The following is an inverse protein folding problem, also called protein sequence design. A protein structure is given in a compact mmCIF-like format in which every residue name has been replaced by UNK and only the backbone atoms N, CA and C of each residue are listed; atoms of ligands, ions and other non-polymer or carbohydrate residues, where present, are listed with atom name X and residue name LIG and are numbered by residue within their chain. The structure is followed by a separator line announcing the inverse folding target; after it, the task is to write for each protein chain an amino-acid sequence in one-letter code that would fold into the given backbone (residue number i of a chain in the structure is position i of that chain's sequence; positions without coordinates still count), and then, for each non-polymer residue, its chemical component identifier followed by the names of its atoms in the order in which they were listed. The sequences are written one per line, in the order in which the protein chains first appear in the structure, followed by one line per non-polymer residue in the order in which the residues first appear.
data_IF_285304766430
#
_entry.id   IF_285304766430
#
_cell.length_a   1.000
_cell.length_b   1.000
_cell.length_c   1.000
_cell.angle_alpha   90.00
_cell.angle_beta   90.00
_cell.angle_gamma   90.00
#
_symmetry.space_group_name_H-M   'P 1'
#
loop_
_entity.id
_entity.type
_entity.pdbx_description
1 polymer ?
#
# COMPACT_ATOMS: atom_id res chain seq x y z
N UNK A 1 1.41 55.48 -1.26
CA UNK A 1 1.70 56.55 -2.87
C UNK A 1 1.50 57.87 -2.61
N UNK A 2 2.29 58.50 -3.77
CA UNK A 2 3.05 59.77 -3.70
C UNK A 2 1.35 60.47 -3.52
N UNK A 3 0.97 61.57 -2.74
CA UNK A 3 0.74 62.99 -3.23
C UNK A 3 0.97 63.87 -3.84
N UNK A 4 0.43 64.16 -4.77
CA UNK A 4 1.19 65.66 -5.76
C UNK A 4 0.09 66.71 -5.55
N UNK A 5 0.73 67.60 -4.88
CA UNK A 5 0.59 68.95 -4.60
C UNK A 5 0.56 69.51 -5.95
N UNK A 6 -0.54 70.63 -6.84
CA UNK A 6 -0.03 71.25 -7.99
C UNK A 6 -0.30 72.71 -8.15
N UNK A 7 0.54 73.40 -8.30
CA UNK A 7 0.69 74.89 -8.17
C UNK A 7 -0.41 76.07 -8.46
N UNK A 8 -0.37 76.73 -7.89
CA UNK A 8 -1.05 78.10 -8.19
C UNK A 8 -0.51 78.47 -9.21
N UNK A 9 -0.82 78.85 -10.85
CA UNK A 9 0.02 80.01 -11.69
C UNK A 9 -0.73 81.36 -11.92
N UNK A 10 -0.05 82.47 -11.48
CA UNK A 10 -0.18 83.95 -11.29
C UNK A 10 -0.37 84.35 -12.55
N UNK A 11 -1.19 85.72 -12.63
CA UNK A 11 -0.85 86.43 -14.04
C UNK A 11 -1.23 87.56 -13.34
N UNK A 12 -0.04 88.43 -14.05
CA UNK A 12 -0.23 90.03 -14.35
C UNK A 12 -1.21 90.89 -14.55
N UNK A 13 -1.19 91.92 -14.15
CA UNK A 13 -1.85 93.39 -14.09
C UNK A 13 -1.08 93.91 -15.06
N UNK A 14 -0.93 94.88 -15.76
CA UNK A 14 -0.81 95.51 -16.51
C UNK A 14 -1.98 96.13 -17.37
N UNK A 15 -2.10 98.00 -16.62
CA UNK A 15 -2.44 99.00 -17.61
C UNK A 15 -3.41 99.19 -18.73
N UNK A 16 -4.39 99.91 -18.45
CA UNK A 16 -5.48 101.26 -18.80
C UNK A 16 -4.94 101.64 -20.34
N UNK A 17 -5.47 101.94 -21.54
CA UNK A 17 -6.28 103.25 -21.31
C UNK A 17 -7.47 103.72 -22.05
N UNK A 18 -8.12 104.49 -21.60
CA UNK A 18 -9.75 104.74 -22.04
C UNK A 18 -9.75 105.30 -23.36
N UNK A 19 -10.95 105.14 -23.92
CA UNK A 19 -11.42 106.39 -24.26
C UNK A 19 -12.89 106.87 -24.64
N UNK A 20 -13.16 108.24 -24.38
CA UNK A 20 -14.43 108.56 -24.89
C UNK A 20 -15.15 108.04 -25.89
N UNK A 21 -16.33 107.55 -25.27
CA UNK A 21 -17.18 107.32 -26.72
C UNK A 21 -18.75 107.80 -26.19
N UNK A 22 -19.37 109.23 -25.90
CA UNK A 22 -20.43 109.75 -25.35
C UNK A 22 -21.26 108.54 -26.86
N UNK A 23 -22.68 108.08 -26.97
CA UNK A 23 -23.18 108.09 -27.65
C UNK A 23 -23.62 106.49 -28.47
N UNK A 24 -24.80 105.68 -27.89
CA UNK A 24 -25.36 104.73 -28.04
C UNK A 24 -25.89 104.14 -26.92
N UNK A 25 -26.71 104.42 -26.20
CA UNK A 25 -27.34 103.82 -24.86
C UNK A 25 -28.17 102.89 -25.50
N UNK A 26 -28.66 102.37 -27.10
CA UNK A 26 -29.37 101.45 -26.80
C UNK A 26 -29.10 100.27 -28.05
N UNK A 27 -27.91 100.03 -28.71
CA UNK A 27 -27.08 99.38 -29.35
C UNK A 27 -25.96 98.79 -28.62
N UNK A 28 -25.87 98.87 -27.04
CA UNK A 28 -24.86 98.43 -26.19
C UNK A 28 -26.11 97.41 -25.19
N UNK A 29 -27.05 97.73 -25.20
CA UNK A 29 -28.05 97.24 -24.61
C UNK A 29 -28.66 95.95 -25.03
N UNK A 30 -28.80 95.89 -26.24
CA UNK A 30 -28.79 94.64 -27.31
C UNK A 30 -27.63 93.73 -26.98
N UNK A 31 -26.38 94.59 -27.11
CA UNK A 31 -25.20 93.62 -27.41
C UNK A 31 -24.61 92.53 -26.06
N UNK A 32 -25.36 93.77 -24.56
CA UNK A 32 -25.38 92.64 -23.89
C UNK A 32 -25.74 91.62 -23.14
N UNK A 33 -27.35 92.22 -23.98
CA UNK A 33 -28.32 91.02 -23.38
C UNK A 33 -28.41 90.13 -24.15
N UNK A 34 -27.77 89.64 -25.48
CA UNK A 34 -27.36 89.00 -26.41
C UNK A 34 -25.77 87.92 -25.98
N UNK A 35 -25.17 88.63 -25.43
CA UNK A 35 -23.99 88.19 -25.02
C UNK A 35 -24.32 87.32 -23.58
N UNK A 36 -24.95 88.07 -22.69
CA UNK A 36 -25.68 87.47 -21.24
C UNK A 36 -26.72 85.94 -22.36
N UNK A 37 -27.48 86.11 -23.14
CA UNK A 37 -28.23 84.72 -23.61
C UNK A 37 -27.39 83.93 -23.97
N UNK A 38 -25.65 84.45 -24.84
CA UNK A 38 -24.92 83.61 -25.59
C UNK A 38 -24.26 82.60 -23.90
N UNK A 39 -23.78 83.16 -22.90
CA UNK A 39 -23.38 82.54 -21.96
C UNK A 39 -24.33 81.73 -21.05
N UNK A 40 -25.85 82.27 -20.65
CA UNK A 40 -26.60 81.58 -20.46
C UNK A 40 -26.66 80.15 -21.39
N UNK A 41 -26.47 80.25 -22.11
CA UNK A 41 -26.84 78.93 -23.50
C UNK A 41 -25.65 78.45 -23.12
N UNK A 42 -24.50 78.71 -22.84
CA UNK A 42 -23.27 77.74 -22.83
C UNK A 42 -23.35 77.19 -21.57
N UNK A 43 -23.64 77.92 -20.37
CA UNK A 43 -23.83 77.28 -19.18
C UNK A 43 -24.76 76.19 -18.63
N UNK A 44 -25.84 76.37 -20.05
CA UNK A 44 -27.12 75.58 -20.15
C UNK A 44 -26.55 74.05 -20.70
N UNK A 45 -25.73 74.51 -22.01
CA UNK A 45 -25.11 73.35 -22.52
C UNK A 45 -23.54 72.33 -21.50
N UNK A 46 -23.13 73.34 -20.97
CA UNK A 46 -21.96 73.13 -19.79
C UNK A 46 -22.54 71.72 -18.78
N UNK A 47 -23.58 72.43 -18.25
CA UNK A 47 -24.43 71.84 -17.27
C UNK A 47 -25.01 70.28 -17.53
N UNK A 48 -25.91 70.62 -18.56
CA UNK A 48 -26.12 69.41 -19.61
C UNK A 48 -24.95 68.28 -19.83
N UNK A 49 -23.84 68.73 -20.24
CA UNK A 49 -22.66 67.90 -20.77
C UNK A 49 -22.18 67.39 -19.09
N UNK A 50 -22.02 68.25 -18.11
CA UNK A 50 -21.23 67.34 -16.44
C UNK A 50 -22.76 66.53 -16.34
N UNK A 51 -24.10 66.69 -16.49
CA UNK A 51 -25.22 65.27 -15.88
C UNK A 51 -25.17 64.43 -16.92
N UNK A 52 -24.71 64.57 -17.99
CA UNK A 52 -24.22 63.41 -19.15
C UNK A 52 -23.21 62.49 -18.39
N UNK A 53 -22.43 63.20 -18.08
CA UNK A 53 -20.80 62.69 -18.09
C UNK A 53 -20.89 62.15 -16.29
N UNK A 54 -21.70 62.58 -15.75
CA UNK A 54 -22.16 62.27 -14.18
C UNK A 54 -22.99 60.61 -14.41
N UNK A 55 -24.12 61.31 -15.32
CA UNK A 55 -24.60 59.69 -15.50
C UNK A 55 -24.39 58.17 -16.07
N UNK A 56 -23.37 58.67 -17.09
CA UNK A 56 -22.00 57.54 -17.79
C UNK A 56 -21.59 57.09 -16.76
N UNK A 57 -20.89 58.01 -15.96
CA UNK A 57 -19.84 57.36 -14.54
C UNK A 57 -20.71 56.54 -13.00
N UNK A 58 -22.19 57.02 -12.85
CA UNK A 58 -22.86 56.17 -12.15
C UNK A 58 -23.34 55.05 -12.85
N UNK A 59 -23.42 54.75 -13.98
CA UNK A 59 -23.68 53.73 -14.78
C UNK A 59 -22.85 52.57 -14.79
N UNK A 60 -21.17 52.75 -14.99
CA UNK A 60 -20.12 52.40 -15.60
C UNK A 60 -19.88 51.99 -13.80
N UNK A 61 -20.37 52.58 -12.49
CA UNK A 61 -20.06 51.78 -11.39
C UNK A 61 -21.12 51.50 -10.95
N UNK A 62 -22.18 51.28 -11.24
CA UNK A 62 -23.10 50.72 -10.90
C UNK A 62 -23.26 49.03 -11.73
N UNK A 63 -22.78 48.99 -13.22
CA UNK A 63 -22.28 47.75 -13.88
C UNK A 63 -21.23 47.13 -13.25
N UNK A 64 -19.98 47.95 -12.95
CA UNK A 64 -18.57 47.14 -12.22
C UNK A 64 -18.82 46.53 -10.58
N UNK A 65 -20.22 47.34 -9.77
CA UNK A 65 -20.45 46.93 -8.68
C UNK A 65 -21.43 45.36 -8.86
N UNK A 66 -22.27 45.74 -10.18
CA UNK A 66 -23.16 44.35 -10.13
C UNK A 66 -21.90 43.12 -11.20
N UNK A 67 -20.77 43.59 -11.89
CA UNK A 67 -19.89 42.18 -12.60
C UNK A 67 -19.48 42.20 -11.05
N UNK A 68 -18.86 42.49 -10.04
CA UNK A 68 -17.91 42.07 -8.76
C UNK A 68 -18.60 40.92 -8.23
N UNK A 69 -20.23 41.13 -8.16
CA UNK A 69 -20.85 40.40 -6.83
C UNK A 69 -21.13 39.69 -7.57
N UNK A 70 -21.83 39.26 -8.99
CA UNK A 70 -21.78 38.27 -9.69
C UNK A 70 -20.22 37.07 -10.07
N UNK A 71 -19.45 38.23 -10.08
CA UNK A 71 -18.38 36.99 -9.99
C UNK A 71 -18.03 36.52 -8.52
N UNK A 72 -18.22 37.18 -7.54
CA UNK A 72 -18.10 36.73 -5.75
C UNK A 72 -19.14 35.62 -5.93
N UNK A 73 -20.22 35.93 -6.10
CA UNK A 73 -21.05 34.68 -6.00
C UNK A 73 -20.89 33.42 -7.10
N UNK A 74 -20.62 33.67 -7.94
CA UNK A 74 -20.61 32.80 -9.01
C UNK A 74 -19.08 31.71 -8.65
N UNK A 75 -18.36 32.51 -7.48
CA UNK A 75 -17.02 31.91 -7.15
C UNK A 75 -17.63 31.17 -6.11
N UNK A 76 -18.89 31.66 -4.96
CA UNK A 76 -19.48 30.98 -3.75
C UNK A 76 -20.12 29.90 -4.10
N UNK A 77 -20.69 29.99 -5.06
CA UNK A 77 -21.39 28.76 -5.80
C UNK A 77 -20.67 27.49 -5.87
N UNK A 78 -19.67 27.98 -6.38
CA UNK A 78 -18.43 26.68 -6.88
C UNK A 78 -17.68 26.29 -5.74
N UNK A 79 -17.51 26.93 -4.90
CA UNK A 79 -16.77 26.76 -3.29
C UNK A 79 -17.71 25.56 -2.66
N UNK A 80 -19.23 26.00 -2.71
CA UNK A 80 -20.15 25.11 -2.14
C UNK A 80 -21.14 24.10 -2.39
N UNK A 81 -20.18 23.95 -3.99
CA UNK A 81 -20.61 23.20 -4.83
C UNK A 81 -19.39 21.43 -4.81
N UNK A 82 -17.80 22.46 -4.59
CA UNK A 82 -16.61 21.70 -3.94
C UNK A 82 -17.37 20.87 -2.71
N UNK A 83 -17.86 21.63 -1.39
CA UNK A 83 -17.88 21.34 -0.09
C UNK A 83 -18.74 20.27 -0.24
N UNK A 84 -20.26 20.57 -1.13
CA UNK A 84 -20.88 18.95 -1.26
C UNK A 84 -20.40 17.93 -1.46
N UNK A 85 -19.66 18.05 -2.57
CA UNK A 85 -18.89 17.22 -3.65
C UNK A 85 -18.21 16.22 -2.48
N UNK A 86 -17.49 17.15 -1.48
CA UNK A 86 -16.59 16.46 -0.48
C UNK A 86 -17.32 15.91 0.63
N UNK A 87 -18.20 16.15 0.78
CA UNK A 87 -19.26 15.45 1.76
C UNK A 87 -19.76 14.39 1.18
N UNK A 88 -19.93 14.23 0.25
CA UNK A 88 -20.77 13.18 -0.82
C UNK A 88 -19.16 12.06 -0.79
N UNK A 89 -18.02 12.53 -1.45
CA UNK A 89 -16.86 11.45 -1.07
C UNK A 89 -16.63 10.80 0.31
N UNK A 90 -16.63 11.97 1.29
CA UNK A 90 -16.47 11.14 3.04
C UNK A 90 -17.38 10.42 2.98
N UNK A 91 -18.50 10.20 3.19
CA UNK A 91 -19.48 9.21 2.95
C UNK A 91 -19.20 8.08 2.75
N UNK A 92 -19.45 8.45 1.04
CA UNK A 92 -18.84 6.91 0.17
C UNK A 92 -17.53 6.40 0.67
N UNK A 93 -16.48 7.16 1.38
CA UNK A 93 -15.00 6.80 1.75
C UNK A 93 -16.14 5.92 3.17
N UNK A 94 -16.38 6.84 4.13
CA UNK A 94 -17.24 5.99 5.48
C UNK A 94 -17.85 4.78 5.05
N UNK A 95 -18.56 4.93 4.34
CA UNK A 95 -18.96 3.37 3.98
C UNK A 95 -18.12 2.30 3.39
N UNK A 96 -17.61 2.48 2.47
CA UNK A 96 -16.55 1.47 1.87
C UNK A 96 -15.17 0.95 3.59
N UNK A 97 -15.16 1.50 4.26
CA UNK A 97 -14.39 1.42 5.46
C UNK A 97 -15.10 0.04 6.24
N UNK A 98 -16.52 1.12 6.36
CA UNK A 98 -17.39 0.04 7.40
C UNK A 98 -17.77 -1.24 6.79
N UNK A 99 -17.72 -1.47 5.44
CA UNK A 99 -17.57 -2.67 4.85
C UNK A 99 -16.63 -3.09 4.75
N UNK A 100 -15.56 -3.06 5.13
CA UNK A 100 -14.16 -3.66 4.62
C UNK A 100 -13.68 -4.01 6.29
N UNK A 101 -14.24 -3.07 7.29
CA UNK A 101 -14.22 -3.50 8.77
C UNK A 101 -15.35 -4.62 9.00
N UNK A 102 -16.84 -4.83 8.12
CA UNK A 102 -17.58 -5.75 8.71
C UNK A 102 -16.73 -7.09 7.41
N UNK A 103 -16.44 -6.84 6.77
CA UNK A 103 -15.93 -8.44 5.62
C UNK A 103 -14.91 -8.75 6.79
N UNK A 104 -13.84 -7.78 7.33
CA UNK A 104 -12.45 -8.55 7.92
C UNK A 104 -13.35 -9.16 9.46
N UNK A 105 -13.91 -8.58 10.01
CA UNK A 105 -15.07 -9.37 11.03
C UNK A 105 -15.25 -10.66 10.87
N UNK A 106 -16.12 -10.80 9.82
CA UNK A 106 -16.94 -11.59 9.13
C UNK A 106 -15.66 -12.75 9.03
N UNK A 107 -14.52 -12.14 8.22
CA UNK A 107 -13.82 -12.85 7.99
C UNK A 107 -12.96 -13.88 9.25
N UNK A 108 -12.22 -13.19 10.41
CA UNK A 108 -11.99 -13.54 11.63
C UNK A 108 -13.09 -14.73 11.87
N UNK A 109 -14.29 -14.12 12.33
CA UNK A 109 -15.35 -14.99 12.89
C UNK A 109 -15.64 -16.43 12.37
N UNK A 110 -15.23 -16.36 10.92
CA UNK A 110 -15.37 -17.58 10.57
C UNK A 110 -13.65 -18.72 10.66
N UNK A 111 -13.22 -17.72 10.72
CA UNK A 111 -11.44 -18.56 11.00
C UNK A 111 -11.57 -18.56 12.33
N UNK A 112 -12.33 -18.04 13.27
CA UNK A 112 -11.86 -18.71 14.42
C UNK A 112 -12.91 -20.00 14.65
N UNK A 113 -13.90 -19.87 14.27
CA UNK A 113 -14.91 -20.88 13.94
C UNK A 113 -14.60 -22.40 13.60
N UNK A 114 -14.18 -22.19 12.37
CA UNK A 114 -13.16 -22.94 11.66
C UNK A 114 -12.11 -23.72 12.74
N UNK A 115 -11.53 -22.49 12.99
CA UNK A 115 -10.19 -23.43 14.29
C UNK A 115 -10.93 -23.84 14.95
N UNK A 116 -11.72 -23.54 16.09
CA UNK A 116 -12.46 -24.03 16.95
C UNK A 116 -12.72 -25.69 16.38
N UNK A 117 -13.40 -25.53 15.86
CA UNK A 117 -14.39 -27.07 15.47
C UNK A 117 -12.98 -27.96 14.66
N UNK A 118 -11.81 -27.61 13.84
CA UNK A 118 -11.23 -27.73 13.25
C UNK A 118 -9.96 -28.24 14.03
N UNK A 119 -9.42 -27.62 14.70
CA UNK A 119 -8.09 -27.54 15.75
C UNK A 119 -8.59 -27.88 17.12
N UNK A 120 -9.16 -26.99 17.82
CA UNK A 120 -9.13 -26.64 19.22
C UNK A 120 -10.09 -28.08 19.78
N UNK A 121 -11.20 -28.53 18.93
CA UNK A 121 -12.18 -29.44 19.65
C UNK A 121 -11.49 -31.05 19.16
N UNK A 122 -10.96 -31.34 18.12
CA UNK A 122 -9.97 -32.23 17.60
C UNK A 122 -8.89 -32.95 18.76
N UNK A 123 -8.10 -32.01 18.81
CA UNK A 123 -7.18 -31.84 20.22
C UNK A 123 -7.68 -32.25 21.16
N UNK A 124 -8.63 -31.29 21.86
CA UNK A 124 -8.96 -31.22 23.58
C UNK A 124 -9.92 -32.03 23.39
N UNK A 125 -11.07 -32.77 22.73
CA UNK A 125 -12.23 -33.56 22.95
C UNK A 125 -11.74 -35.05 23.24
N UNK A 126 -10.55 -35.54 23.14
CA UNK A 126 -10.12 -37.08 23.21
C UNK A 126 -9.44 -36.62 24.68
N UNK A 127 -8.46 -35.73 24.88
CA UNK A 127 -8.54 -35.44 26.10
C UNK A 127 -9.44 -35.32 26.94
N UNK A 128 -10.16 -34.79 26.81
CA UNK A 128 -11.41 -34.24 27.97
C UNK A 128 -12.17 -36.07 28.18
N UNK A 129 -12.39 -36.58 27.24
CA UNK A 129 -12.95 -37.52 27.11
C UNK A 129 -12.59 -38.90 27.93
N UNK A 130 -10.65 -38.34 27.71
CA UNK A 130 -9.70 -39.73 28.02
C UNK A 130 -9.78 -39.04 30.15
N UNK A 131 -10.10 -37.93 30.11
CA UNK A 131 -10.18 -37.44 31.51
C UNK A 131 -11.16 -37.79 32.19
N UNK A 132 -12.42 -37.84 31.94
CA UNK A 132 -13.81 -38.04 32.11
C UNK A 132 -13.99 -39.61 32.55
N UNK A 133 -13.73 -40.36 31.65
CA UNK A 133 -13.94 -41.66 31.37
C UNK A 133 -12.91 -42.16 32.53
N UNK A 134 -11.70 -41.94 33.09
CA UNK A 134 -10.46 -42.19 33.98
C UNK A 134 -11.95 -41.98 35.18
N UNK A 135 -12.03 -43.64 35.61
CA UNK A 135 -12.43 -43.81 37.40
C UNK A 135 -11.32 -43.04 38.44
N UNK A 136 -12.18 -42.61 39.18
CA UNK A 136 -11.17 -42.01 40.56
C UNK A 136 -10.64 -42.62 41.01
N UNK A 137 -10.62 -44.08 41.45
CA UNK A 137 -10.31 -45.19 41.65
C UNK A 137 -8.61 -45.55 40.56
N UNK A 138 -9.01 -45.29 39.20
CA UNK A 138 -7.60 -45.53 38.74
C UNK A 138 -6.74 -44.03 38.37
N UNK A 139 -7.27 -42.61 38.97
CA UNK A 139 -6.54 -41.54 38.92
C UNK A 139 -5.95 -41.72 40.68
N UNK A 140 -6.44 -42.43 41.30
CA UNK A 140 -5.55 -42.05 42.83
C UNK A 140 -4.62 -43.23 42.46
N UNK A 141 -4.59 -44.72 41.84
CA UNK A 141 -3.77 -45.50 41.64
C UNK A 141 -2.40 -44.79 40.37
N UNK A 142 -2.72 -44.37 39.85
CA UNK A 142 -2.14 -43.55 39.05
C UNK A 142 -0.94 -42.71 40.08
N UNK A 143 -1.49 -42.16 40.59
CA UNK A 143 -0.63 -41.13 41.74
C UNK A 143 -0.33 -41.78 42.70
N UNK A 144 -1.24 -42.69 43.21
CA UNK A 144 -0.04 -43.45 43.97
C UNK A 144 1.31 -44.47 43.46
N UNK A 145 0.91 -44.89 42.36
CA UNK A 145 2.22 -45.32 41.78
C UNK A 145 3.22 -44.31 41.51
N UNK A 146 2.63 -43.27 40.53
CA UNK A 146 3.98 -41.92 40.18
C UNK A 146 4.61 -41.78 41.92
N UNK A 147 4.36 -41.56 43.04
CA UNK A 147 4.33 -41.42 44.17
C UNK A 147 5.01 -42.35 44.60
N UNK A 148 5.02 -43.57 44.58
CA UNK A 148 5.96 -45.02 45.16
C UNK A 148 7.01 -44.93 44.41
N UNK A 149 7.02 -44.42 42.44
CA UNK A 149 8.29 -44.31 42.10
C UNK A 149 9.38 -43.16 42.89
N UNK A 150 8.84 -42.26 43.04
CA UNK A 150 9.68 -41.03 43.87
C UNK A 150 10.04 -41.51 45.05
N UNK A 151 9.55 -42.60 45.82
CA UNK A 151 9.86 -43.03 47.03
C UNK A 151 10.89 -43.86 46.73
N UNK A 152 10.75 -44.66 45.54
CA UNK A 152 11.36 -45.69 45.40
C UNK A 152 12.93 -44.96 45.12
N UNK A 153 13.09 -44.03 43.86
CA UNK A 153 14.25 -42.94 43.60
C UNK A 153 14.79 -42.74 45.15
N UNK A 154 13.71 -42.00 46.03
CA UNK A 154 14.72 -41.00 47.05
C UNK A 154 15.34 -42.17 47.90
N UNK A 155 14.68 -43.73 48.12
CA UNK A 155 15.35 -44.53 48.96
C UNK A 155 16.71 -45.34 48.89
N UNK A 156 16.79 -45.07 47.56
CA UNK A 156 18.06 -45.60 47.03
C UNK A 156 19.64 -44.55 47.57
N UNK A 157 20.51 -46.00 47.92
CA UNK A 157 21.85 -45.31 48.41
C UNK A 157 22.34 -44.86 47.42
N UNK A 158 22.48 -43.54 47.12
CA UNK A 158 23.19 -43.03 46.19
C UNK A 158 23.19 -41.44 45.99
N UNK A 159 21.82 -40.97 46.78
CA UNK A 159 21.30 -39.35 46.10
C UNK A 159 21.27 -39.24 44.96
N UNK A 160 19.51 -38.35 44.37
CA UNK A 160 19.46 -38.19 43.17
C UNK A 160 20.48 -37.00 42.49
N UNK A 161 21.49 -37.32 41.66
CA UNK A 161 22.69 -36.62 40.46
C UNK A 161 20.90 -36.21 39.98
N UNK A 162 20.94 -34.69 39.96
CA UNK A 162 19.81 -33.96 39.11
C UNK A 162 21.19 -33.17 37.67
N UNK A 163 21.75 -33.29 37.59
CA UNK A 163 22.70 -32.89 35.73
C UNK A 163 23.34 -34.37 35.54
N UNK A 164 23.23 -35.69 36.12
CA UNK A 164 23.62 -36.86 35.08
C UNK A 164 22.14 -37.63 34.78
N UNK A 165 22.00 -38.01 33.79
CA UNK A 165 20.71 -39.14 33.60
C UNK A 165 21.62 -40.58 33.78
N UNK A 166 20.93 -41.29 34.74
CA UNK A 166 21.25 -42.77 34.83
C UNK A 166 20.22 -43.82 34.73
N UNK A 167 19.92 -44.49 33.82
CA UNK A 167 18.65 -44.82 32.98
C UNK A 167 18.35 -46.02 34.20
N UNK A 168 19.14 -46.42 34.41
CA UNK A 168 19.11 -47.88 35.60
C UNK A 168 18.46 -47.33 37.06
N UNK A 169 18.77 -45.68 37.16
CA UNK A 169 18.60 -45.50 38.93
C UNK A 169 17.42 -44.31 38.10
N UNK A 170 17.38 -43.27 37.81
CA UNK A 170 16.37 -42.46 37.64
C UNK A 170 16.28 -41.63 36.37
N UNK A 171 15.13 -41.61 35.32
CA UNK A 171 15.00 -41.59 33.87
C UNK A 171 13.83 -40.35 33.92
N UNK A 172 14.19 -39.20 33.99
CA UNK A 172 12.76 -37.98 33.68
C UNK A 172 12.00 -37.72 32.27
N UNK A 173 12.72 -38.51 31.65
CA UNK A 173 12.13 -38.69 30.21
C UNK A 173 11.26 -40.14 29.86
N UNK A 174 11.29 -41.24 31.37
CA UNK A 174 10.49 -42.22 30.80
C UNK A 174 9.32 -41.82 30.30
N UNK A 175 8.63 -40.95 30.12
CA UNK A 175 7.20 -40.28 30.51
C UNK A 175 7.19 -39.88 28.82
N UNK A 176 8.16 -39.47 28.06
CA UNK A 176 8.64 -38.97 26.80
C UNK A 176 7.75 -39.40 25.52
N UNK A 177 7.26 -40.45 26.15
CA UNK A 177 6.15 -41.49 25.32
C UNK A 177 5.04 -40.84 25.37
N UNK A 178 4.41 -39.61 26.45
CA UNK A 178 3.15 -38.63 25.68
C UNK A 178 3.96 -37.23 25.09
N UNK A 179 5.39 -37.36 24.40
CA UNK A 179 5.52 -36.01 24.01
C UNK A 179 5.42 -36.26 22.42
N UNK A 180 5.30 -37.93 21.85
CA UNK A 180 5.05 -37.61 20.38
C UNK A 180 3.79 -37.78 19.77
N UNK A 181 2.94 -37.17 20.18
CA UNK A 181 1.47 -37.09 19.57
C UNK A 181 1.39 -36.58 18.83
N UNK A 182 1.68 -36.96 17.46
CA UNK A 182 1.03 -36.21 16.26
C UNK A 182 -0.28 -35.98 15.76
N UNK A 183 -1.22 -35.48 15.81
CA UNK A 183 -2.26 -35.06 15.09
C UNK A 183 -2.08 -34.48 13.95
N UNK A 184 -2.37 -35.33 12.57
CA UNK A 184 -3.22 -33.92 11.75
C UNK A 184 -4.26 -33.23 11.76
N UNK A 185 -3.92 -31.58 11.80
CA UNK A 185 -5.04 -30.88 12.00
C UNK A 185 -5.17 -30.17 11.22
N UNK A 186 -6.06 -29.85 10.60
CA UNK A 186 -6.04 -28.85 9.34
C UNK A 186 -6.23 -27.27 10.14
N UNK A 187 -5.56 -26.83 10.33
CA UNK A 187 -4.92 -25.26 11.05
C UNK A 187 -5.70 -23.94 9.97
N UNK A 188 -6.68 -23.37 9.66
CA UNK A 188 -7.24 -22.21 9.10
C UNK A 188 -5.54 -21.21 9.20
N UNK A 189 -5.19 -21.45 10.29
CA UNK A 189 -3.96 -19.96 10.07
C UNK A 189 -2.53 -20.44 9.84
N UNK A 190 -2.55 -21.43 8.91
CA UNK A 190 -1.17 -22.04 8.33
C UNK A 190 -2.05 -22.89 7.23
N UNK A 191 -3.18 -22.17 6.26
CA UNK A 191 -3.77 -22.84 5.67
C UNK A 191 -2.51 -21.86 4.24
N UNK A 192 -2.21 -20.91 4.51
CA UNK A 192 -0.99 -20.04 3.04
C UNK A 192 0.09 -21.19 2.91
N UNK A 193 0.69 -21.82 4.36
CA UNK A 193 1.92 -22.43 4.31
C UNK A 193 1.57 -23.82 3.39
N UNK A 194 0.20 -24.35 3.35
CA UNK A 194 -0.35 -25.72 3.20
C UNK A 194 -0.42 -25.83 1.75
N UNK A 195 -1.20 -24.71 1.33
CA UNK A 195 -1.48 -23.98 0.03
C UNK A 195 -0.28 -23.95 -0.88
N UNK A 196 1.16 -23.56 -0.11
CA UNK A 196 2.38 -23.23 -0.91
C UNK A 196 2.50 -24.92 -1.26
N UNK A 197 2.79 -25.54 -0.28
CA UNK A 197 3.21 -27.23 0.01
C UNK A 197 2.40 -27.89 -1.33
N UNK A 198 1.00 -27.51 -1.24
CA UNK A 198 0.33 -28.10 -2.29
C UNK A 198 0.56 -27.99 -3.62
N UNK A 199 0.58 -26.45 -4.07
CA UNK A 199 1.16 -25.63 -5.24
C UNK A 199 2.50 -25.84 -5.49
N UNK A 200 3.58 -26.19 -5.03
CA UNK A 200 4.53 -26.98 -4.99
C UNK A 200 5.08 -28.02 -5.49
N UNK A 201 3.46 -29.10 -4.61
CA UNK A 201 3.53 -30.75 -4.95
C UNK A 201 2.77 -30.64 -6.46
N UNK A 202 1.76 -29.87 -7.18
CA UNK A 202 1.17 -29.67 -8.17
C UNK A 202 2.44 -29.20 -9.47
N UNK A 203 3.80 -28.52 -9.06
CA UNK A 203 4.37 -28.00 -10.30
C UNK A 203 5.41 -29.43 -10.02
N UNK A 204 5.98 -29.79 -9.20
CA UNK A 204 6.65 -31.04 -9.14
C UNK A 204 6.11 -32.31 -9.82
N UNK A 205 4.85 -32.32 -9.72
CA UNK A 205 4.18 -33.24 -10.77
C UNK A 205 3.81 -33.23 -11.86
N UNK A 206 3.86 -31.88 -12.41
CA UNK A 206 4.01 -31.41 -13.97
C UNK A 206 5.43 -31.52 -14.51
N UNK A 207 6.60 -31.40 -13.25
CA UNK A 207 7.92 -31.61 -13.84
C UNK A 207 8.25 -32.46 -14.19
N UNK A 208 7.76 -33.95 -13.46
CA UNK A 208 8.02 -35.30 -13.55
C UNK A 208 7.07 -35.50 -14.80
N UNK A 209 6.31 -35.08 -15.35
CA UNK A 209 5.45 -34.94 -16.65
C UNK A 209 6.40 -34.45 -17.86
N UNK A 210 7.37 -33.82 -17.45
CA UNK A 210 8.36 -32.87 -18.28
C UNK A 210 9.44 -33.32 -18.37
N UNK A 211 10.16 -34.39 -18.34
CA UNK A 211 11.40 -35.25 -18.87
C UNK A 211 12.28 -34.78 -17.57
N UNK A 212 12.46 -33.71 -17.19
CA UNK A 212 13.82 -32.98 -16.61
C UNK A 212 13.95 -33.81 -15.20
N UNK A 213 15.16 -33.88 -14.88
CA UNK A 213 15.46 -34.75 -13.84
C UNK A 213 15.10 -33.85 -12.20
N UNK A 214 14.54 -34.35 -11.49
CA UNK A 214 13.68 -33.86 -9.77
C UNK A 214 15.36 -33.83 -9.30
N UNK A 215 15.98 -32.36 -9.20
CA UNK A 215 16.98 -31.83 -8.39
C UNK A 215 15.70 -31.75 -6.89
N UNK A 216 15.60 -32.37 -5.88
CA UNK A 216 15.28 -32.45 -4.75
C UNK A 216 16.21 -31.76 -4.17
N UNK A 217 16.33 -30.04 -4.37
CA UNK A 217 16.96 -29.58 -3.17
C UNK A 217 16.08 -29.17 -1.64
N UNK A 218 16.41 -29.23 -0.48
CA UNK A 218 15.57 -28.86 0.57
C UNK A 218 16.41 -26.98 0.54
N UNK A 219 16.55 -26.92 -0.14
CA UNK A 219 16.83 -25.31 -0.22
C UNK A 219 15.78 -24.36 0.97
N UNK A 220 16.11 -24.06 1.92
CA UNK A 220 15.61 -22.92 2.49
C UNK A 220 15.22 -21.91 1.38
N UNK A 221 13.55 -21.67 1.59
CA UNK A 221 13.81 -20.62 0.11
C UNK A 221 13.91 -19.37 1.50
N UNK A 222 14.82 -18.40 0.44
CA UNK A 222 15.26 -17.12 0.93
C UNK A 222 14.53 -16.30 -0.21
N UNK A 223 12.92 -15.87 0.58
CA UNK A 223 11.87 -14.75 -0.39
C UNK A 223 10.66 -14.52 0.37
N UNK A 224 9.63 -13.51 -0.20
CA UNK A 224 8.53 -13.93 0.54
C UNK A 224 7.68 -14.66 0.28
N UNK A 225 7.37 -15.55 1.19
CA UNK A 225 6.25 -16.66 0.82
C UNK A 225 5.25 -16.98 -0.01
N UNK A 226 4.90 -15.07 -0.31
CA UNK A 226 3.29 -15.59 -1.44
C UNK A 226 4.03 -15.98 -3.22
N UNK A 227 5.44 -15.57 -3.52
CA UNK A 227 5.63 -16.05 -4.95
C UNK A 227 5.85 -17.59 -4.91
N UNK A 228 5.72 -18.07 -6.24
CA UNK A 228 6.47 -19.23 -6.88
C UNK A 228 7.82 -19.26 -6.90
N UNK A 229 8.34 -19.82 -6.81
CA UNK A 229 10.12 -19.77 -7.58
C UNK A 229 10.07 -19.92 -8.84
N UNK A 230 10.86 -18.27 -9.31
CA UNK A 230 10.99 -18.05 -10.75
C UNK A 230 11.59 -19.48 -11.53
N UNK A 231 12.37 -20.36 -11.22
CA UNK A 231 12.91 -21.44 -12.06
C UNK A 231 11.79 -22.37 -12.26
N UNK A 232 10.69 -22.36 -11.88
CA UNK A 232 9.28 -22.77 -11.87
C UNK A 232 8.19 -22.39 -12.99
N UNK A 233 9.07 -21.38 -13.23
CA UNK A 233 7.99 -20.88 -14.37
C UNK A 233 8.48 -21.37 -15.73
N UNK A 234 9.24 -22.44 -16.60
CA UNK A 234 9.70 -22.83 -17.06
C UNK A 234 8.26 -23.65 -17.41
N UNK A 235 8.42 -24.09 -19.46
CA UNK A 235 7.31 -24.53 -19.69
C UNK A 235 6.97 -25.37 -19.64
N UNK A 236 5.56 -25.85 -19.34
CA UNK A 236 4.98 -27.54 -18.89
C UNK A 236 5.04 -27.27 -17.08
N UNK A 237 5.74 -27.03 -16.21
CA UNK A 237 5.68 -26.86 -14.80
C UNK A 237 5.26 -25.85 -14.44
N UNK A 238 4.27 -24.82 -14.97
CA UNK A 238 4.02 -23.85 -14.41
C UNK A 238 2.79 -23.61 -14.72
N UNK A 239 2.39 -24.34 -15.58
CA UNK A 239 0.76 -24.33 -16.61
C UNK A 239 0.30 -25.36 -15.47
N UNK A 240 0.38 -26.32 -15.12
CA UNK A 240 0.02 -27.54 -14.23
C UNK A 240 -0.21 -27.30 -13.22
N UNK A 241 0.24 -25.98 -12.45
CA UNK A 241 -0.08 -24.90 -11.53
C UNK A 241 -1.51 -24.21 -11.72
N UNK A 242 -2.50 -24.16 -10.63
CA UNK A 242 -3.34 -23.14 -10.93
C UNK A 242 -3.35 -21.70 -11.42
N UNK A 243 -2.41 -21.17 -11.15
CA UNK A 243 -1.81 -19.45 -11.65
C UNK A 243 -1.58 -19.94 -13.46
N UNK A 244 -0.45 -20.88 -13.57
CA UNK A 244 -0.12 -21.28 -14.68
C UNK A 244 -1.66 -21.31 -15.52
N UNK A 245 -2.62 -22.01 -15.07
CA UNK A 245 -3.58 -22.70 -15.98
C UNK A 245 -4.50 -20.99 -16.00
N UNK A 246 -4.78 -20.45 -15.41
CA UNK A 246 -5.33 -19.24 -15.33
C UNK A 246 -4.36 -17.98 -16.43
N UNK A 247 -3.45 -18.56 -16.14
CA UNK A 247 -2.39 -17.27 -17.18
C UNK A 247 -2.89 -18.17 -18.88
N UNK A 248 -2.63 -19.12 -18.95
CA UNK A 248 -2.98 -20.10 -20.18
C UNK A 248 -4.23 -19.75 -20.74
N UNK A 249 -5.57 -19.52 -19.89
CA UNK A 249 -6.78 -19.72 -20.30
C UNK A 249 -6.65 -17.90 -20.58
N UNK A 250 -6.35 -17.11 -19.74
CA UNK A 250 -5.92 -15.57 -20.53
C UNK A 250 -5.11 -15.35 -21.53
N UNK A 251 -4.28 -16.20 -21.82
CA UNK A 251 -3.61 -15.84 -22.60
C UNK A 251 -3.72 -16.39 -24.20
N UNK A 252 -5.06 -17.95 -23.94
CA UNK A 252 -6.17 -18.26 -25.15
C UNK A 252 -6.70 -17.43 -25.89
N UNK A 253 -7.53 -16.23 -25.06
CA UNK A 253 -7.95 -15.08 -25.35
C UNK A 253 -7.54 -14.13 -25.72
N UNK A 254 -6.16 -13.79 -25.85
CA UNK A 254 -5.34 -13.02 -26.16
C UNK A 254 -4.89 -13.61 -27.83
N UNK A 255 -5.25 -12.86 -28.80
CA UNK A 255 -5.35 -12.98 -30.39
C UNK A 255 -4.00 -12.92 -30.22
N UNK A 256 -3.62 -13.64 -31.26
CA UNK A 256 -1.73 -13.86 -32.10
C UNK A 256 -0.99 -12.54 -32.47
N UNK A 257 -1.76 -11.47 -32.06
CA UNK A 257 -1.42 -10.03 -32.48
C UNK A 257 -1.72 -9.31 -30.81
N UNK A 258 0.19 -9.78 -30.13
CA UNK A 258 0.43 -9.38 -29.39
C UNK A 258 0.70 -8.05 -29.30
N UNK A 259 -0.28 -7.63 -27.80
CA UNK A 259 0.14 -5.99 -27.55
C UNK A 259 1.54 -5.63 -27.28
N UNK A 260 1.70 -4.32 -28.04
CA UNK A 260 3.24 -4.12 -27.73
C UNK A 260 3.25 -3.53 -26.29
N UNK A 261 2.42 -3.43 -25.59
CA UNK A 261 2.91 -2.84 -24.03
C UNK A 261 3.26 -4.15 -23.16
N UNK A 262 3.26 -5.74 -23.26
CA UNK A 262 3.63 -7.16 -22.94
C UNK A 262 5.10 -7.43 -23.06
N UNK A 263 5.97 -6.65 -24.05
CA UNK A 263 7.19 -7.28 -24.87
C UNK A 263 8.03 -6.42 -23.89
N UNK A 264 8.57 -6.79 -22.88
CA UNK A 264 10.03 -6.06 -22.03
C UNK A 264 11.11 -6.06 -23.25
N UNK A 265 11.63 -5.36 -23.35
CA UNK A 265 13.03 -4.29 -24.00
C UNK A 265 14.19 -5.15 -23.10
N UNK A 266 13.69 -5.08 -22.05
CA UNK A 266 14.93 -5.69 -20.80
C UNK A 266 15.51 -6.93 -20.90
N UNK A 267 15.99 -7.76 -21.45
CA UNK A 267 17.09 -8.95 -21.55
C UNK A 267 17.62 -8.90 -19.69
N UNK A 268 16.93 -9.75 -19.17
CA UNK A 268 17.55 -9.64 -17.56
C UNK A 268 17.78 -10.81 -17.70
N UNK A 269 19.33 -10.89 -18.71
CA UNK A 269 20.09 -12.24 -18.27
C UNK A 269 21.49 -12.09 -17.43
N UNK A 270 21.09 -11.56 -16.51
CA UNK A 270 22.10 -10.73 -15.75
C UNK A 270 22.62 -12.02 -14.78
N UNK A 271 22.08 -13.10 -14.43
CA UNK A 271 21.87 -13.72 -13.69
C UNK A 271 22.31 -15.66 -14.59
N UNK A 272 22.49 -15.51 -15.99
CA UNK A 272 22.91 -16.05 -16.24
C UNK A 272 24.23 -16.77 -16.88
N UNK A 273 24.78 -17.18 -15.69
CA UNK A 273 26.50 -16.90 -15.71
C UNK A 273 26.29 -18.32 -15.94
N UNK A 274 27.18 -19.22 -17.01
CA UNK A 274 27.51 -20.08 -17.22
C UNK A 274 28.30 -21.32 -16.43
N UNK A 275 27.83 -21.83 -15.62
CA UNK A 275 27.47 -22.46 -14.14
C UNK A 275 28.06 -24.62 -14.76
N UNK A 276 29.50 -24.62 -14.70
CA UNK A 276 30.02 -26.15 -14.86
C UNK A 276 31.36 -25.96 -14.37
N UNK A 277 31.75 -27.58 -14.10
CA UNK A 277 32.95 -27.73 -13.50
C UNK A 277 33.93 -27.19 -14.58
N UNK A 278 33.38 -26.85 -15.92
CA UNK A 278 34.29 -27.41 -17.17
C UNK A 278 34.76 -25.56 -17.40
N UNK A 279 33.27 -24.64 -16.88
CA UNK A 279 33.98 -22.94 -16.78
C UNK A 279 34.94 -22.58 -16.09
N UNK A 280 34.25 -23.37 -14.27
CA UNK A 280 34.93 -23.32 -13.14
C UNK A 280 36.65 -24.23 -13.42
N UNK A 281 36.85 -24.88 -14.22
CA UNK A 281 38.83 -24.85 -14.43
C UNK A 281 39.54 -24.10 -15.14
N UNK A 282 38.66 -23.55 -16.35
CA UNK A 282 38.83 -22.22 -17.31
C UNK A 282 39.22 -21.00 -16.32
N UNK A 283 38.47 -20.72 -15.35
CA UNK A 283 38.58 -19.80 -14.56
C UNK A 283 39.91 -20.06 -13.60
N UNK A 284 39.66 -20.85 -12.76
CA UNK A 284 40.41 -21.62 -12.03
C UNK A 284 41.38 -23.14 -12.35
N UNK A 285 42.22 -22.45 -13.05
CA UNK A 285 43.23 -23.81 -14.03
C UNK A 285 43.87 -24.35 -12.32
N UNK A 286 43.50 -25.60 -12.31
CA UNK A 286 44.35 -26.23 -11.12
C UNK A 286 46.01 -26.40 -10.96
N UNK A 287 46.12 -25.62 -10.04
CA UNK A 287 47.75 -25.14 -9.25
C UNK A 287 48.37 -26.11 -10.21
N UNK A 288 49.92 -26.72 -9.98
CA UNK A 288 50.64 -27.73 -9.99
C UNK A 288 50.71 -28.35 -8.87
N UNK A 289 49.84 -29.62 -9.14
CA UNK A 289 49.83 -30.95 -8.09
C UNK A 289 51.76 -31.05 -7.05
N UNK A 290 51.25 -30.72 -6.05
CA UNK A 290 52.48 -31.14 -5.72
C UNK A 290 52.29 -32.97 -5.43
N UNK A 291 53.43 -34.00 -6.33
CA UNK A 291 53.29 -35.06 -5.83
C UNK A 291 53.89 -35.58 -4.41
N UNK A 292 53.27 -35.64 -3.76
CA UNK A 292 53.67 -36.18 -2.04
C UNK A 292 53.74 -37.40 -2.52
N UNK A 293 54.78 -38.58 -2.87
CA UNK A 293 54.50 -39.80 -2.54
C UNK A 293 54.99 -39.86 -1.44
N UNK A 294 53.77 -40.05 -0.07
CA UNK A 294 54.01 -40.55 1.03
C UNK A 294 52.71 -40.86 1.77
N UNK A 295 52.75 -41.70 2.06
CA UNK A 295 51.75 -42.31 2.63
C UNK A 295 50.00 -42.60 2.51
N UNK A 296 49.64 -44.28 2.35
CA UNK A 296 48.59 -44.71 1.63
C UNK A 296 47.53 -44.02 3.17
N UNK A 297 46.89 -43.52 3.04
CA UNK A 297 45.60 -43.07 3.82
C UNK A 297 44.66 -44.29 4.38
N UNK A 298 44.37 -45.11 5.19
CA UNK A 298 43.88 -46.16 5.38
C UNK A 298 41.96 -46.36 5.22
N UNK A 299 41.67 -46.91 4.08
CA UNK A 299 40.13 -46.90 3.46
C UNK A 299 39.51 -47.43 4.54
N UNK A 300 38.30 -45.70 5.22
CA UNK A 300 37.92 -46.19 6.49
C UNK A 300 36.27 -46.35 5.45
N UNK A 301 35.81 -47.96 5.52
CA UNK A 301 34.92 -48.21 5.23
C UNK A 301 33.39 -47.88 6.04
N UNK A 302 32.53 -46.61 5.84
CA UNK A 302 31.53 -46.72 6.57
C UNK A 302 30.17 -47.53 5.93
N UNK A 303 29.95 -47.97 6.22
CA UNK A 303 28.66 -48.82 5.91
C UNK A 303 27.49 -47.85 6.51
N UNK A 304 26.48 -47.72 6.04
CA UNK A 304 25.51 -47.06 6.50
C UNK A 304 24.40 -47.96 6.61
N UNK A 305 23.64 -49.25 7.45
CA UNK A 305 22.75 -49.43 7.98
C UNK A 305 21.76 -48.65 8.45
#
# INVERSE_FOLDING_TARGET
MKSYVCCLCRSRSTSSPSPNASGKITASALSKETHMKRMAMKHELYMKEQEAMEKKLAEIIAENIQRQKSKKEGQYLKLQQEVEDGKLLAKELHEKLELQEQSKARQFSRMHEEWTTEVYHKLNDPILTKVQTMDGKQRSAEKAEAYQKFLNITNKKGGLFRDIIIESEYNPLSDAKFINHRAKVDDPVKRVMRRREEEDAIARDGANMSNESPSVQNEQYVGRPDNLDVKLWSKGVYESTPYGYFHKMMNSTASSEGSKTYASRVKLDHYNIEKGSEVLRQELPKGKRTTFDGHKVPKTTIQIT
#
